data_IF_416384729701
#
_entry.id   IF_416384729701
#
_cell.length_a   1.000
_cell.length_b   1.000
_cell.length_c   1.000
_cell.angle_alpha   90.00
_cell.angle_beta   90.00
_cell.angle_gamma   90.00
#
_symmetry.space_group_name_H-M   'P 1'
#
loop_
_entity.id
_entity.type
_entity.pdbx_description
1 polymer ?
#
# COMPACT_ATOMS: atom_id res chain seq x y z
N UNK A 1 1.29 -15.23 8.51
CA UNK A 1 0.19 -15.80 8.97
C UNK A 1 -0.21 -16.50 8.05
N UNK A 2 -0.51 -18.08 7.79
CA UNK A 2 -1.70 -18.61 7.38
C UNK A 2 -2.83 -18.14 7.21
N UNK A 3 -3.46 -17.73 8.95
CA UNK A 3 -4.71 -17.65 8.96
C UNK A 3 -5.62 -16.72 8.15
N UNK A 4 -4.49 -15.98 7.38
CA UNK A 4 -5.17 -14.60 6.93
C UNK A 4 -4.98 -14.80 5.57
N UNK A 5 -4.38 -15.59 4.73
CA UNK A 5 -3.85 -16.19 3.40
C UNK A 5 -4.98 -15.97 2.70
N UNK A 6 -5.32 -15.37 1.68
CA UNK A 6 -6.63 -15.45 0.72
C UNK A 6 -6.10 -15.38 -0.62
N UNK A 7 -6.76 -16.10 -1.43
CA UNK A 7 -6.25 -15.93 -2.94
C UNK A 7 -6.57 -14.21 -3.34
N UNK A 8 -6.25 -14.04 -4.51
CA UNK A 8 -6.57 -12.85 -5.51
C UNK A 8 -8.27 -12.38 -5.55
N UNK A 9 -8.61 -11.55 -5.83
CA UNK A 9 -9.86 -11.37 -6.12
C UNK A 9 -10.07 -12.21 -8.19
N UNK A 10 -10.96 -13.00 -8.09
CA UNK A 10 -10.93 -13.55 -9.65
C UNK A 10 -11.31 -12.14 -10.79
N UNK A 11 -11.79 -11.51 -10.59
CA UNK A 11 -11.90 -10.30 -11.37
C UNK A 11 -11.11 -9.07 -10.34
N UNK A 12 -9.78 -8.72 -11.26
CA UNK A 12 -9.72 -7.17 -10.36
C UNK A 12 -9.84 -6.08 -10.50
N UNK A 13 -9.65 -5.03 -9.53
CA UNK A 13 -10.27 -3.93 -9.05
C UNK A 13 -9.47 -2.98 -11.29
N UNK A 14 -9.70 -2.63 -11.56
CA UNK A 14 -9.54 -1.66 -12.20
C UNK A 14 -9.02 -0.74 -11.85
N UNK A 15 -9.38 -0.03 -10.85
CA UNK A 15 -8.44 0.84 -10.09
C UNK A 15 -8.37 0.69 -8.59
N UNK A 16 -7.41 1.06 -8.11
CA UNK A 16 -6.47 0.82 -6.65
C UNK A 16 -5.74 1.74 -6.40
N UNK A 17 -6.08 2.23 -5.27
CA UNK A 17 -5.73 3.66 -4.95
C UNK A 17 -3.99 3.45 -4.54
N UNK A 18 -3.08 4.22 -4.88
CA UNK A 18 -1.84 4.32 -4.14
C UNK A 18 -1.64 4.25 -2.62
N UNK A 19 -0.90 3.66 -1.82
CA UNK A 19 -0.75 3.11 -0.95
C UNK A 19 -1.65 2.21 -0.16
N UNK A 20 -2.51 1.78 -1.23
CA UNK A 20 -3.56 0.64 -0.48
C UNK A 20 -2.59 -0.61 -0.28
N UNK A 21 -3.14 -1.03 0.62
CA UNK A 21 -2.05 -2.52 1.40
C UNK A 21 -3.24 -3.72 1.04
N UNK A 22 -2.00 -4.61 0.90
CA UNK A 22 -3.26 -5.68 0.41
C UNK A 22 -2.53 -7.10 0.69
N UNK A 23 -3.38 -7.79 0.74
CA UNK A 23 -2.79 -9.41 0.61
C UNK A 23 -3.08 -10.52 -0.71
N UNK A 24 -1.88 -11.37 -1.07
CA UNK A 24 -2.36 -12.09 -1.73
C UNK A 24 -1.92 -13.66 -1.85
N UNK A 25 -2.44 -14.76 -1.19
CA UNK A 25 -2.12 -15.73 -0.86
C UNK A 25 -1.27 -15.43 0.61
N UNK A 26 0.13 -15.69 0.19
CA UNK A 26 1.21 -16.09 1.69
C UNK A 26 1.75 -14.23 1.72
N UNK A 27 1.29 -13.40 0.77
CA UNK A 27 2.17 -11.71 0.53
C UNK A 27 1.23 -11.23 1.02
N UNK A 28 2.07 -9.95 1.68
CA UNK A 28 1.71 -8.84 1.65
C UNK A 28 2.00 -7.79 0.95
N UNK A 29 1.83 -6.35 1.03
CA UNK A 29 2.24 -5.45 0.36
C UNK A 29 1.13 -4.43 -0.27
N UNK A 30 2.32 -3.12 -0.15
CA UNK A 30 2.09 -2.00 -0.75
C UNK A 30 1.86 -1.30 -2.01
N UNK A 31 0.70 -1.18 -2.54
CA UNK A 31 0.24 -0.51 -4.01
C UNK A 31 1.53 0.68 -4.30
N UNK A 32 2.24 1.49 -4.87
CA UNK A 32 2.90 2.88 -5.10
C UNK A 32 2.52 3.50 -5.73
N UNK A 33 1.45 3.19 -6.48
CA UNK A 33 0.59 4.04 -7.74
C UNK A 33 -1.40 3.89 -7.91
N UNK A 34 -1.48 4.31 -8.36
CA UNK A 34 -2.81 3.90 -8.94
C UNK A 34 -2.87 2.70 -9.38
N UNK A 35 -3.25 1.62 -9.96
CA UNK A 35 -3.39 0.54 -10.73
C UNK A 35 -4.16 0.02 -10.44
N UNK A 36 -4.73 -1.05 -11.62
CA UNK A 36 -5.81 -2.05 -11.41
C UNK A 36 -4.56 -3.30 -10.52
N UNK A 37 -5.79 -4.21 -9.72
CA UNK A 37 -5.21 -4.91 -8.99
C UNK A 37 -6.52 -6.11 -8.38
N UNK A 38 -5.32 -7.18 -7.58
CA UNK A 38 -6.68 -8.07 -7.67
C UNK A 38 -6.13 -8.53 -6.20
N UNK A 39 -5.43 -8.16 -5.35
CA UNK A 39 -5.31 -8.52 -4.17
C UNK A 39 -6.31 -7.79 -3.29
N UNK A 40 -6.52 -8.47 -2.08
CA UNK A 40 -7.74 -8.02 -0.79
C UNK A 40 -7.31 -6.63 -0.19
N UNK A 41 -7.64 -5.87 -0.36
CA UNK A 41 -7.60 -4.68 -0.01
C UNK A 41 -7.66 -5.10 1.88
N UNK A 42 -6.85 -4.30 2.44
CA UNK A 42 -7.12 -4.16 4.02
C UNK A 42 -6.55 -3.07 4.73
N UNK A 43 -6.30 -1.89 4.05
CA UNK A 43 -6.23 -1.12 4.44
C UNK A 43 -5.06 0.04 3.63
N UNK A 44 -4.12 1.07 3.80
CA UNK A 44 -3.81 1.92 3.10
C UNK A 44 -2.89 2.99 4.42
N UNK A 45 -1.94 2.79 3.75
CA UNK A 45 -0.99 3.70 4.22
C UNK A 45 -0.63 5.09 4.07
N UNK A 46 -0.51 6.57 4.91
CA UNK A 46 -0.55 7.90 4.07
C UNK A 46 0.71 8.08 3.31
N UNK A 47 1.38 7.48 3.48
CA UNK A 47 3.17 8.13 2.67
C UNK A 47 2.74 7.14 1.47
N UNK A 48 3.74 8.49 0.77
CA UNK A 48 4.34 8.04 -0.65
C UNK A 48 5.48 6.95 -1.23
N UNK A 49 4.93 5.70 -1.63
CA UNK A 49 6.04 4.93 -1.74
C UNK A 49 7.11 4.88 -2.68
N UNK A 50 7.04 5.99 -3.07
CA UNK A 50 7.40 6.19 -4.93
C UNK A 50 7.43 7.78 -5.19
N UNK A 51 8.91 8.62 -5.04
CA UNK A 51 8.70 10.13 -5.70
C UNK A 51 9.82 10.06 -6.13
N UNK A 52 9.55 10.35 -7.55
CA UNK A 52 10.69 10.56 -8.57
C UNK A 52 11.59 12.13 -7.97
N UNK A 53 10.72 12.80 -7.62
CA UNK A 53 11.56 13.94 -7.43
C UNK A 53 12.59 13.84 -6.00
N UNK A 54 12.26 12.88 -5.06
CA UNK A 54 13.20 12.70 -4.16
C UNK A 54 14.50 11.87 -4.03
N UNK A 55 15.37 11.75 -3.09
CA UNK A 55 16.41 10.95 -3.15
C UNK A 55 16.58 10.69 -1.52
N UNK A 56 16.10 9.18 -1.21
CA UNK A 56 15.91 7.81 -2.39
C UNK A 56 14.44 8.14 -3.36
N UNK A 57 14.36 8.19 -4.68
CA UNK A 57 13.12 7.49 -5.21
C UNK A 57 12.23 7.02 -4.53
N UNK A 58 12.83 5.64 -3.81
CA UNK A 58 11.63 4.62 -3.66
C UNK A 58 12.13 4.83 -1.97
N UNK A 59 10.87 4.87 -1.16
CA UNK A 59 11.06 4.97 0.25
C UNK A 59 12.04 3.67 0.47
N UNK A 60 11.81 2.44 0.10
CA UNK A 60 11.70 0.72 0.63
C UNK A 60 13.10 0.82 -0.29
N UNK A 61 13.81 -0.29 0.16
CA UNK A 61 14.55 -1.08 -0.78
C UNK A 61 14.72 -2.34 -0.40
N UNK A 62 15.17 -3.41 -1.15
CA UNK A 62 14.99 -4.62 -0.78
C UNK A 62 16.10 -5.10 0.25
N UNK A 63 15.65 -5.60 1.24
CA UNK A 63 15.89 -5.98 2.39
C UNK A 63 15.79 -5.37 3.68
N UNK A 64 14.97 -4.07 3.28
CA UNK A 64 14.23 -3.36 4.59
C UNK A 64 13.13 -4.42 5.14
N UNK A 65 13.00 -4.02 6.50
CA UNK A 65 12.14 -4.61 7.56
C UNK A 65 10.36 -3.79 7.38
N UNK A 66 9.54 -3.99 7.37
CA UNK A 66 8.88 -3.38 7.17
C UNK A 66 7.22 -4.00 8.31
N UNK A 67 7.00 -2.98 9.23
CA UNK A 67 6.20 -2.63 10.11
C UNK A 67 4.97 -2.27 9.95
N UNK A 68 3.91 -2.78 9.94
CA UNK A 68 2.24 -1.97 9.63
C UNK A 68 2.18 -1.68 11.15
N UNK A 69 1.63 -0.60 11.55
CA UNK A 69 0.61 0.29 12.50
C UNK A 69 -0.60 0.92 11.81
N UNK A 70 -1.28 0.07 13.05
CA UNK A 70 -2.74 0.96 12.80
C UNK A 70 -2.84 2.67 13.30
N UNK A 71 -3.38 3.26 12.49
CA UNK A 71 -3.30 4.43 13.06
C UNK A 71 -5.22 5.13 12.65
N UNK A 72 -5.38 5.89 13.38
CA UNK A 72 -6.59 6.56 13.60
C UNK A 72 -6.88 7.15 11.83
N UNK A 73 -8.07 7.50 11.55
CA UNK A 73 -8.35 8.24 10.31
C UNK A 73 -7.42 9.61 10.14
N UNK A 74 -8.01 10.61 11.53
CA UNK A 74 -7.78 11.68 11.66
C UNK A 74 -6.44 11.39 11.33
N UNK A 75 -5.63 10.58 11.96
CA UNK A 75 -4.10 11.05 12.06
C UNK A 75 -3.09 10.48 10.38
N UNK A 76 -4.38 9.44 9.96
CA UNK A 76 -4.11 9.23 8.43
C UNK A 76 -4.40 10.59 7.77
N UNK A 77 -5.20 10.98 7.81
CA UNK A 77 -5.74 12.74 6.95
C UNK A 77 -4.47 13.74 7.24
N UNK A 78 -4.04 13.76 8.42
CA UNK A 78 -3.06 14.64 8.74
C UNK A 78 -1.22 14.28 8.04
N UNK A 79 -1.51 13.25 8.30
CA UNK A 79 -0.14 12.76 7.63
C UNK A 79 0.07 12.70 5.87
N UNK A 80 -1.53 12.48 4.70
CA UNK A 80 -1.49 12.07 4.05
C UNK A 80 -1.06 13.45 3.00
N UNK A 81 -0.18 13.41 2.31
CA UNK A 81 0.09 14.41 1.68
C UNK A 81 -0.68 14.01 -0.03
N UNK A 82 -2.11 15.09 -0.37
CA UNK A 82 -2.49 15.45 -1.20
C UNK A 82 -1.75 14.99 -2.86
N UNK A 83 -1.83 14.27 -3.71
CA UNK A 83 -1.43 14.07 -5.04
C UNK A 83 -2.08 15.81 -5.90
N UNK A 84 -1.43 16.46 -5.32
CA UNK A 84 -1.91 17.61 -5.66
C UNK A 84 -1.37 19.08 -5.58
N UNK A 85 -1.05 18.98 -3.65
CA UNK A 85 -0.32 19.83 -3.24
C UNK A 85 1.02 20.12 -3.16
#
# INVERSE_FOLDING_TARGET
DQRIAVPRHAAPRTKVKAGSVGIAGSQTGIYPFDSPGGWQLIGQTPFKLFNANKNPVCLLAPGDEVQFISISKEKFEAQYEHPGS
#
